data_IF_820870756833
#
_entry.id   IF_820870756833
#
_cell.length_a   1.000
_cell.length_b   1.000
_cell.length_c   1.000
_cell.angle_alpha   90.00
_cell.angle_beta   90.00
_cell.angle_gamma   90.00
#
_symmetry.space_group_name_H-M   'P 1'
#
loop_
_entity.id
_entity.type
_entity.pdbx_description
1 polymer ?
#
# COMPACT_ATOMS: atom_id res chain seq x y z
N UNK A 1 7.69 -5.16 13.36
CA UNK A 1 8.32 -3.48 14.30
C UNK A 1 8.53 -2.59 12.56
N UNK A 2 9.88 -2.89 12.60
CA UNK A 2 10.49 -1.87 11.29
C UNK A 2 9.39 -1.58 10.40
N UNK A 3 9.09 -2.46 9.38
CA UNK A 3 7.99 -2.32 8.36
C UNK A 3 7.01 -2.20 8.40
N UNK A 4 5.96 -2.14 9.70
CA UNK A 4 4.87 -2.23 10.17
C UNK A 4 4.63 -1.04 10.26
N UNK A 5 5.34 0.08 11.09
CA UNK A 5 4.93 1.32 11.32
C UNK A 5 4.98 2.12 9.96
N UNK A 6 6.54 1.89 9.46
CA UNK A 6 6.68 2.53 8.33
C UNK A 6 4.82 2.64 7.23
N UNK A 7 4.46 1.09 7.04
CA UNK A 7 3.55 0.95 6.17
C UNK A 7 2.44 1.94 6.81
N UNK A 8 1.98 1.77 7.95
CA UNK A 8 1.22 2.81 8.84
C UNK A 8 0.72 3.84 8.22
N UNK A 9 2.17 4.53 8.46
CA UNK A 9 1.81 5.79 8.37
C UNK A 9 2.16 6.78 7.21
N UNK A 10 2.67 5.78 6.26
CA UNK A 10 3.07 6.80 5.02
C UNK A 10 1.80 6.23 4.06
N UNK A 11 0.92 5.46 4.46
CA UNK A 11 -0.89 5.62 3.88
C UNK A 11 -1.88 6.33 4.54
N UNK A 12 -1.77 7.03 5.34
CA UNK A 12 -2.35 8.31 5.68
C UNK A 12 -2.27 9.38 5.26
N UNK A 13 -2.11 10.57 5.06
CA UNK A 13 -1.69 11.97 4.78
C UNK A 13 -1.27 12.72 5.68
N UNK A 14 -1.10 12.38 6.78
CA UNK A 14 0.03 13.05 7.82
C UNK A 14 0.86 13.40 7.68
N UNK A 15 1.40 13.64 6.22
CA UNK A 15 2.59 14.18 6.14
C UNK A 15 2.91 15.21 5.09
N UNK A 16 1.94 16.71 5.62
CA UNK A 16 2.68 17.93 4.66
C UNK A 16 4.14 17.72 4.68
N UNK A 17 4.42 17.52 3.37
CA UNK A 17 6.10 16.99 2.86
C UNK A 17 6.20 18.35 2.30
N UNK A 18 7.17 18.97 2.70
CA UNK A 18 7.56 19.93 1.73
C UNK A 18 8.78 19.19 1.13
N UNK A 19 8.63 19.37 -0.14
CA UNK A 19 9.40 18.91 -1.17
C UNK A 19 10.33 20.19 -1.73
N UNK A 20 11.85 20.25 -1.12
CA UNK A 20 12.28 21.11 -1.67
C UNK A 20 13.37 20.96 -3.19
N UNK A 21 12.62 21.31 -4.01
CA UNK A 21 13.19 20.94 -5.38
C UNK A 21 14.79 21.13 -5.94
N UNK A 22 15.37 20.30 -6.12
CA UNK A 22 16.80 20.50 -6.35
C UNK A 22 17.04 21.35 -8.13
N UNK A 23 17.65 21.98 -8.28
CA UNK A 23 17.76 22.35 -9.71
C UNK A 23 17.99 21.33 -10.60
N UNK A 24 17.84 21.58 -11.95
CA UNK A 24 17.87 21.08 -13.26
C UNK A 24 19.33 20.38 -13.55
N UNK A 25 19.30 19.25 -14.49
CA UNK A 25 19.84 19.05 -16.01
C UNK A 25 19.44 18.45 -16.70
N UNK A 26 18.91 18.82 -17.50
CA UNK A 26 18.12 17.97 -18.74
C UNK A 26 16.93 18.23 -19.51
N UNK A 27 16.90 18.57 -20.92
CA UNK A 27 16.14 19.53 -21.96
C UNK A 27 15.24 17.73 -22.45
N UNK A 28 13.94 18.01 -21.56
CA UNK A 28 13.12 17.29 -22.81
C UNK A 28 11.92 15.84 -21.77
N UNK A 29 11.67 15.93 -20.81
CA UNK A 29 10.48 15.43 -20.73
C UNK A 29 8.69 16.42 -20.15
N UNK A 30 7.78 16.18 -20.94
CA UNK A 30 6.21 16.69 -20.75
C UNK A 30 5.80 16.48 -19.27
N UNK A 31 6.69 15.43 -18.51
CA UNK A 31 5.73 14.77 -17.36
C UNK A 31 6.35 15.46 -16.06
N UNK A 32 7.43 16.75 -16.08
CA UNK A 32 7.85 16.66 -14.64
C UNK A 32 8.65 16.08 -14.23
N UNK A 33 9.63 14.72 -14.33
CA UNK A 33 10.28 13.70 -14.18
C UNK A 33 11.13 14.53 -13.04
N UNK A 34 11.05 14.08 -11.80
CA UNK A 34 12.58 14.83 -10.74
C UNK A 34 12.77 13.69 -9.73
N UNK A 35 14.08 13.30 -9.71
CA UNK A 35 14.43 13.00 -8.47
C UNK A 35 13.61 13.43 -7.00
N UNK A 36 13.17 12.50 -6.19
CA UNK A 36 12.53 12.76 -5.00
C UNK A 36 13.55 11.73 -3.42
N UNK A 37 13.26 12.77 -2.49
CA UNK A 37 13.85 12.41 -1.36
C UNK A 37 13.07 12.79 -0.28
N UNK A 38 12.85 11.29 0.72
CA UNK A 38 11.95 11.18 1.58
C UNK A 38 11.98 12.00 2.76
N UNK A 39 11.45 13.07 3.40
CA UNK A 39 11.84 14.00 4.54
C UNK A 39 10.96 13.81 5.50
N UNK A 40 10.85 13.11 6.70
CA UNK A 40 9.96 12.85 7.50
C UNK A 40 10.04 14.26 8.78
N UNK A 41 11.20 14.84 8.73
CA UNK A 41 11.37 15.94 10.00
C UNK A 41 10.36 16.46 10.59
N UNK A 42 9.53 17.58 9.62
CA UNK A 42 8.51 18.21 10.29
C UNK A 42 7.06 17.00 10.54
N UNK A 43 6.98 15.93 9.78
CA UNK A 43 5.71 15.10 10.28
C UNK A 43 6.09 14.45 11.79
N UNK A 44 7.13 13.75 11.92
CA UNK A 44 7.39 12.87 12.73
C UNK A 44 7.41 13.56 14.21
N UNK A 45 7.63 14.68 14.84
CA UNK A 45 7.67 15.15 15.62
C UNK A 45 6.02 15.75 16.29
N UNK A 46 5.36 16.01 15.31
CA UNK A 46 3.92 16.15 15.36
C UNK A 46 3.34 15.43 15.95
N UNK A 47 3.60 14.14 14.92
CA UNK A 47 2.86 12.90 14.90
C UNK A 47 3.55 11.65 16.68
N UNK A 48 4.65 12.29 16.90
CA UNK A 48 5.11 11.21 17.95
C UNK A 48 3.94 12.35 19.39
N UNK A 49 4.35 13.79 19.11
CA UNK A 49 3.56 14.26 20.42
C UNK A 49 1.92 14.20 20.41
N UNK A 50 1.29 13.93 19.18
CA UNK A 50 -0.04 13.24 19.56
C UNK A 50 -0.46 12.32 19.67
N UNK A 51 0.76 10.96 19.67
CA UNK A 51 0.61 9.90 19.81
C UNK A 51 1.16 9.94 21.45
N UNK A 52 1.57 10.81 22.17
CA UNK A 52 1.97 11.19 23.40
C UNK A 52 0.60 11.47 23.94
N UNK A 53 0.28 12.57 23.33
CA UNK A 53 -1.14 12.93 24.19
C UNK A 53 -2.30 12.50 23.75
N UNK A 54 -2.31 10.72 22.93
CA UNK A 54 -3.87 10.36 23.19
C UNK A 54 -4.46 9.75 24.47
N UNK A 55 -5.41 9.99 24.82
CA UNK A 55 -5.83 9.52 26.06
C UNK A 55 -6.36 8.04 25.71
N UNK A 56 -6.03 6.83 26.02
CA UNK A 56 -6.57 5.77 25.85
C UNK A 56 -7.81 5.11 26.73
N UNK A 57 -8.62 4.42 27.05
CA UNK A 57 -9.35 3.93 27.61
C UNK A 57 -8.20 2.75 28.58
N UNK A 58 -8.71 2.73 29.98
CA UNK A 58 -8.52 2.08 31.49
C UNK A 58 -9.10 0.62 30.76
N UNK A 59 -9.89 0.33 30.63
CA UNK A 59 -10.42 -1.22 30.12
C UNK A 59 -10.75 -1.86 28.79
N UNK A 60 -10.12 -2.95 28.12
CA UNK A 60 -10.38 -2.98 27.07
C UNK A 60 -11.47 -3.76 26.51
N UNK A 61 -12.01 -4.41 27.57
CA UNK A 61 -13.15 -5.00 27.14
C UNK A 61 -14.74 -4.42 26.42
N UNK A 62 -14.86 -3.68 26.10
CA UNK A 62 -15.68 -2.84 25.39
C UNK A 62 -17.06 -3.92 24.57
N UNK A 63 -16.12 -4.76 24.43
CA UNK A 63 -16.77 -5.76 23.04
C UNK A 63 -15.87 -7.38 23.29
N UNK A 64 -16.35 -7.90 22.32
CA UNK A 64 -15.88 -9.69 22.21
C UNK A 64 -14.52 -9.61 22.00
N UNK A 65 -13.75 -10.09 22.40
CA UNK A 65 -12.48 -10.89 22.04
C UNK A 65 -12.21 -10.77 20.43
N UNK A 66 -13.13 -10.43 19.47
CA UNK A 66 -13.20 -10.70 18.06
C UNK A 66 -13.22 -9.33 17.16
N UNK A 67 -13.54 -8.27 18.31
CA UNK A 67 -14.47 -7.27 18.17
C UNK A 67 -13.62 -6.27 17.50
N UNK A 68 -12.03 -6.53 17.29
CA UNK A 68 -11.19 -5.80 16.49
C UNK A 68 -10.15 -5.86 17.09
N UNK A 69 -8.74 -4.81 17.16
CA UNK A 69 -7.15 -4.94 17.62
C UNK A 69 -7.49 -5.18 19.50
N UNK A 70 -7.31 -5.54 19.70
CA UNK A 70 -6.42 -5.72 21.55
C UNK A 70 -6.44 -4.35 21.96
N UNK A 71 -6.93 -4.10 22.81
CA UNK A 71 -5.98 -2.22 23.70
C UNK A 71 -4.52 -2.63 23.94
N UNK A 72 -4.63 -4.07 24.56
CA UNK A 72 -3.26 -4.39 25.02
C UNK A 72 -1.96 -4.34 23.57
N UNK A 73 -2.35 -4.57 22.86
CA UNK A 73 -2.24 -4.71 21.30
C UNK A 73 -1.68 -3.27 20.51
N UNK A 74 -2.68 -2.47 20.97
CA UNK A 74 -2.69 -0.98 20.43
C UNK A 74 -1.65 -0.44 21.53
N UNK A 75 -1.37 -0.57 22.61
CA UNK A 75 -0.84 0.24 23.63
C UNK A 75 0.60 -0.02 23.73
N UNK A 76 0.92 -1.65 23.00
CA UNK A 76 2.31 -2.18 22.64
C UNK A 76 2.56 -1.35 21.34
N UNK A 77 1.91 -1.13 20.63
CA UNK A 77 2.37 -0.23 19.12
C UNK A 77 2.22 1.02 19.50
N UNK A 78 2.13 1.78 20.11
CA UNK A 78 1.86 3.05 20.79
C UNK A 78 3.35 3.56 21.44
N UNK A 79 3.69 1.88 22.28
CA UNK A 79 5.12 2.44 23.03
C UNK A 79 6.53 2.03 22.05
N UNK A 80 6.13 1.43 21.32
CA UNK A 80 7.13 0.68 20.22
C UNK A 80 7.38 2.44 19.28
N UNK A 81 6.27 3.15 19.05
CA UNK A 81 5.68 4.18 18.34
C UNK A 81 6.86 5.41 18.65
N UNK A 82 6.65 5.57 20.02
CA UNK A 82 7.13 6.70 20.75
C UNK A 82 8.73 6.72 21.43
N UNK A 83 8.65 5.24 21.59
CA UNK A 83 10.04 5.19 22.83
C UNK A 83 10.93 4.65 21.90
N UNK A 84 10.96 3.58 20.88
CA UNK A 84 11.73 2.95 20.22
C UNK A 84 12.05 2.89 19.00
N UNK A 85 11.01 3.33 17.84
CA UNK A 85 11.28 3.53 16.35
C UNK A 85 12.00 4.67 16.11
N UNK A 86 13.37 3.93 15.47
CA UNK A 86 13.75 5.08 14.59
C UNK A 86 13.60 5.95 13.82
N UNK A 87 12.90 6.69 13.68
CA UNK A 87 12.50 7.42 12.16
C UNK A 87 13.60 7.68 11.39
N UNK A 88 14.27 8.19 12.01
CA UNK A 88 15.87 8.76 11.06
C UNK A 88 16.69 7.35 10.64
N UNK A 89 16.58 6.51 11.52
CA UNK A 89 17.44 5.93 10.52
C UNK A 89 15.84 4.80 9.70
N UNK A 90 14.77 4.74 9.56
CA UNK A 90 13.80 4.15 8.67
C UNK A 90 14.06 5.58 7.74
N UNK A 91 14.23 6.36 7.19
CA UNK A 91 14.27 7.62 6.66
C UNK A 91 15.59 7.57 5.91
N UNK A 92 16.86 7.16 6.77
CA UNK A 92 17.66 7.11 5.44
C UNK A 92 17.91 5.92 5.34
N UNK A 93 17.47 4.63 5.23
CA UNK A 93 17.03 3.31 4.82
C UNK A 93 16.44 3.43 3.26
N UNK A 94 15.22 4.23 3.29
CA UNK A 94 13.86 4.22 2.60
C UNK A 94 15.14 5.41 1.54
N UNK A 95 15.52 6.24 1.90
CA UNK A 95 16.39 7.12 0.97
C UNK A 95 17.64 6.57 -0.02
N UNK A 96 17.95 5.13 0.23
CA UNK A 96 18.78 4.12 -0.41
C UNK A 96 18.21 3.91 -1.72
N UNK A 97 17.08 4.00 -2.04
CA UNK A 97 16.71 3.92 -3.08
C UNK A 97 16.21 4.52 -3.75
N UNK A 98 15.99 4.68 -5.43
CA UNK A 98 16.02 5.61 -6.40
C UNK A 98 14.70 5.88 -6.75
N UNK A 99 14.10 7.05 -5.63
CA UNK A 99 12.74 7.77 -5.35
C UNK A 99 12.89 8.81 -6.63
N UNK A 100 11.55 8.83 -7.43
CA UNK A 100 11.29 9.76 -8.06
C UNK A 100 9.78 10.30 -7.99
N UNK A 101 9.72 11.40 -8.60
CA UNK A 101 8.25 11.96 -9.08
C UNK A 101 7.59 12.09 -10.56
N UNK A 102 6.47 11.71 -11.01
CA UNK A 102 6.53 12.84 -12.39
C UNK A 102 4.84 12.79 -12.41
N UNK A 103 4.28 14.25 -12.95
CA UNK A 103 3.21 14.70 -13.16
C UNK A 103 2.98 14.33 -14.42
N UNK A 104 2.04 13.34 -14.35
CA UNK A 104 0.72 12.77 -15.14
C UNK A 104 -0.63 13.39 -15.43
N UNK A 105 -1.05 14.01 -16.41
CA UNK A 105 -2.49 13.82 -16.02
C UNK A 105 -2.35 15.17 -14.81
N UNK A 106 -1.90 16.07 -14.23
CA UNK A 106 -2.13 16.60 -12.95
C UNK A 106 -2.04 15.87 -11.47
N UNK A 107 -1.74 14.68 -11.90
CA UNK A 107 -1.35 13.79 -10.66
C UNK A 107 -0.22 13.48 -10.38
N UNK A 108 0.37 13.90 -9.48
CA UNK A 108 1.84 13.42 -9.00
C UNK A 108 1.97 12.66 -8.75
N UNK A 109 2.98 11.40 -9.51
CA UNK A 109 3.04 10.41 -9.03
C UNK A 109 4.71 10.28 -8.44
N UNK A 110 4.41 9.48 -6.84
CA UNK A 110 5.93 8.95 -6.62
C UNK A 110 6.21 7.89 -7.34
N UNK A 111 7.39 7.43 -7.11
CA UNK A 111 7.50 5.87 -7.31
C UNK A 111 9.24 5.37 -7.33
N UNK A 112 9.41 4.44 -6.67
CA UNK A 112 11.02 4.16 -6.97
C UNK A 112 11.59 3.69 -8.26
N UNK A 113 12.24 3.73 -8.87
CA UNK A 113 13.11 3.13 -10.38
C UNK A 113 14.43 2.60 -9.66
N UNK A 114 14.33 1.36 -9.74
CA UNK A 114 15.75 0.32 -9.55
C UNK A 114 15.95 0.07 -10.72
N UNK A 115 16.97 0.68 -11.64
CA UNK A 115 17.39 0.09 -12.90
C UNK A 115 18.22 -1.04 -12.69
N UNK A 116 18.06 -2.56 -13.25
CA UNK A 116 19.10 -3.72 -13.50
C UNK A 116 20.25 -3.08 -14.45
N UNK A 117 21.29 -3.90 -14.34
CA UNK A 117 22.82 -3.57 -14.93
C UNK A 117 22.64 -4.63 -15.83
N UNK A 118 21.80 -5.29 -16.16
CA UNK A 118 21.38 -6.52 -17.10
C UNK A 118 20.96 -5.48 -18.33
N UNK A 119 21.14 -5.43 -19.50
CA UNK A 119 20.69 -5.08 -20.96
C UNK A 119 19.49 -6.25 -20.86
N UNK A 120 19.32 -7.02 -20.81
CA UNK A 120 17.52 -8.26 -20.86
C UNK A 120 16.89 -8.28 -19.78
N UNK A 121 16.96 -7.20 -18.85
CA UNK A 121 16.35 -7.31 -17.50
C UNK A 121 14.63 -7.06 -18.08
N UNK A 122 13.88 -7.18 -17.42
CA UNK A 122 12.40 -7.46 -18.11
C UNK A 122 12.09 -6.19 -16.93
N UNK A 123 11.19 -5.41 -17.58
CA UNK A 123 10.64 -3.75 -16.81
C UNK A 123 9.45 -4.70 -15.83
N UNK A 124 9.58 -4.32 -14.47
CA UNK A 124 8.22 -4.81 -13.82
C UNK A 124 8.10 -3.60 -12.85
N UNK A 125 6.67 -3.45 -12.84
CA UNK A 125 5.72 -2.60 -11.89
C UNK A 125 5.30 -3.44 -10.95
N UNK A 126 5.52 -3.17 -9.87
CA UNK A 126 4.68 -4.24 -8.59
C UNK A 126 3.44 -2.67 -8.00
N UNK A 127 3.00 -3.29 -8.10
CA UNK A 127 1.38 -2.35 -7.47
C UNK A 127 0.74 -3.18 -6.45
N UNK A 128 1.07 -2.06 -5.06
CA UNK A 128 0.39 -2.39 -4.01
C UNK A 128 -1.12 -2.11 -3.66
N UNK A 129 -1.46 -2.37 -2.60
CA UNK A 129 -3.24 -1.98 -2.01
C UNK A 129 -3.16 -1.05 -0.71
N UNK A 130 -4.47 -1.38 -0.35
CA UNK A 130 -4.74 -0.81 0.84
C UNK A 130 -4.78 -2.01 2.32
N UNK A 131 -4.33 -1.77 3.54
CA UNK A 131 -3.67 -0.59 3.91
C UNK A 131 -1.85 -0.66 3.74
N UNK A 132 -1.74 -0.73 2.46
CA UNK A 132 -0.63 -0.93 1.61
C UNK A 132 -0.16 0.15 1.65
N UNK A 133 1.58 0.02 1.05
CA UNK A 133 2.42 0.75 0.14
C UNK A 133 3.59 0.44 -0.32
N UNK A 134 4.03 1.49 -1.22
CA UNK A 134 5.18 1.06 -2.21
C UNK A 134 6.31 0.51 -0.99
N UNK A 135 6.05 0.65 0.00
CA UNK A 135 7.36 -0.33 1.08
C UNK A 135 7.68 -1.95 1.44
N UNK A 136 6.04 -2.46 1.11
CA UNK A 136 5.91 -3.82 1.33
C UNK A 136 7.08 -4.49 0.10
N UNK A 137 7.27 -3.49 -0.97
CA UNK A 137 8.25 -4.57 -1.94
C UNK A 137 9.60 -4.00 -2.00
N UNK A 138 10.36 -3.23 -1.14
CA UNK A 138 11.38 -3.05 -0.47
C UNK A 138 12.22 -4.35 -0.03
N UNK A 139 11.80 -5.04 0.72
CA UNK A 139 12.59 -6.43 0.78
C UNK A 139 12.80 -7.56 -0.70
N UNK A 140 11.77 -6.78 -1.53
CA UNK A 140 11.71 -7.96 -2.95
C UNK A 140 13.09 -7.04 -3.82
N UNK A 141 13.18 -5.69 -3.58
CA UNK A 141 14.33 -4.84 -4.83
C UNK A 141 15.69 -5.41 -4.77
N UNK A 142 16.36 -5.97 -3.80
CA UNK A 142 17.74 -6.75 -3.71
C UNK A 142 17.49 -7.81 -4.26
N UNK A 143 16.13 -8.64 -4.43
CA UNK A 143 16.01 -10.08 -4.91
C UNK A 143 15.88 -9.82 -6.27
N UNK A 144 15.59 -9.15 -7.06
CA UNK A 144 14.80 -9.00 -8.32
C UNK A 144 15.85 -7.65 -9.01
N UNK A 145 17.12 -6.84 -8.56
CA UNK A 145 17.30 -5.96 -9.47
C UNK A 145 18.00 -6.56 -10.41
N UNK A 146 18.69 -7.73 -10.82
CA UNK A 146 19.82 -8.49 -11.35
C UNK A 146 18.88 -9.13 -12.56
N UNK A 147 17.64 -8.93 -12.59
CA UNK A 147 16.65 -9.66 -14.03
C UNK A 147 15.44 -8.66 -14.09
N UNK A 148 15.19 -7.66 -13.54
CA UNK A 148 14.14 -6.74 -13.47
C UNK A 148 14.93 -5.46 -13.11
N UNK A 149 14.20 -4.55 -14.26
CA UNK A 149 14.16 -2.85 -13.90
C UNK A 149 12.52 -3.30 -12.76
N UNK A 150 13.46 -2.89 -11.59
CA UNK A 150 12.05 -2.86 -10.60
C UNK A 150 11.48 -1.14 -10.72
N UNK A 151 10.20 -1.06 -10.48
CA UNK A 151 9.36 0.26 -10.61
C UNK A 151 8.37 -0.34 -9.71
N UNK A 152 8.01 0.60 -8.58
CA UNK A 152 7.53 0.53 -7.41
C UNK A 152 6.54 2.21 -7.07
N UNK A 153 5.44 2.20 -8.36
CA UNK A 153 4.79 3.50 -7.62
C UNK A 153 3.95 3.29 -6.77
N UNK A 154 3.38 4.82 -6.28
CA UNK A 154 2.82 4.86 -4.97
C UNK A 154 1.46 4.80 -5.82
N UNK A 155 0.09 4.12 -5.39
CA UNK A 155 -1.35 4.67 -5.72
C UNK A 155 -0.86 6.00 -5.93
N UNK A 156 -2.04 6.41 -6.51
CA UNK A 156 -2.95 7.92 -6.43
C UNK A 156 -3.52 8.33 -4.56
N UNK A 157 -3.03 8.98 -4.36
CA UNK A 157 -4.08 9.09 -3.16
C UNK A 157 -2.78 8.40 -1.99
N UNK A 158 -2.04 7.87 -2.27
CA UNK A 158 -1.05 7.03 -1.16
C UNK A 158 -0.05 7.47 -1.30
N UNK A 159 1.02 7.50 0.31
CA UNK A 159 2.11 7.57 0.33
C UNK A 159 2.23 9.43 -0.05
N UNK A 160 3.54 9.58 -1.26
CA UNK A 160 4.20 10.75 -1.75
C UNK A 160 3.02 11.10 -3.44
N UNK A 161 2.27 10.36 -3.45
CA UNK A 161 1.62 10.36 -4.75
C UNK A 161 0.36 11.71 -4.41
N UNK A 162 -0.11 12.41 -5.28
CA UNK A 162 -1.07 13.57 -4.81
C UNK A 162 -2.67 12.82 -4.45
N UNK A 163 -3.35 13.65 -3.91
CA UNK A 163 -5.03 12.64 -4.23
C UNK A 163 -5.19 12.76 -5.49
N UNK A 164 -5.77 11.87 -5.72
CA UNK A 164 -6.78 11.75 -7.12
C UNK A 164 -8.16 13.03 -7.26
N UNK A 165 -8.79 13.04 -8.28
CA UNK A 165 -10.29 13.70 -8.14
C UNK A 165 -11.12 12.66 -7.77
N UNK A 166 -12.77 13.20 -7.23
CA UNK A 166 -13.50 11.94 -6.80
C UNK A 166 -13.63 11.46 -7.69
N UNK A 167 -13.41 11.72 -9.31
CA UNK A 167 -13.85 10.58 -10.35
C UNK A 167 -12.91 9.41 -10.03
N UNK A 168 -11.99 9.15 -9.38
CA UNK A 168 -10.77 8.50 -9.84
C UNK A 168 -11.02 6.84 -9.66
N UNK A 169 -11.42 6.54 -11.08
CA UNK A 169 -11.15 4.99 -10.74
C UNK A 169 -9.71 3.97 -11.35
N UNK A 170 -10.09 2.78 -10.47
CA UNK A 170 -8.94 2.27 -11.24
C UNK A 170 -8.12 1.92 -12.45
N UNK A 171 -9.02 1.90 -13.57
CA UNK A 171 -8.73 2.51 -14.83
C UNK A 171 -7.94 3.69 -15.00
N UNK A 172 -8.19 4.89 -14.38
CA UNK A 172 -7.50 5.88 -14.72
C UNK A 172 -6.28 5.66 -13.67
N UNK A 173 -6.09 5.09 -12.72
CA UNK A 173 -4.46 4.73 -12.25
C UNK A 173 -3.44 3.59 -13.12
N UNK A 174 -4.42 2.69 -13.70
CA UNK A 174 -3.66 1.84 -14.67
C UNK A 174 -3.73 2.64 -15.80
N UNK A 175 -4.34 3.79 -16.62
CA UNK A 175 -3.87 4.66 -17.39
C UNK A 175 -2.90 5.42 -17.32
N UNK A 176 -2.72 5.67 -16.24
CA UNK A 176 -1.91 7.02 -15.53
C UNK A 176 -0.25 5.64 -15.39
N UNK A 177 -0.09 4.52 -14.78
CA UNK A 177 0.78 3.84 -14.82
C UNK A 177 1.17 3.56 -16.04
N UNK A 178 0.38 2.93 -17.48
CA UNK A 178 1.02 2.76 -18.04
C UNK A 178 1.85 3.55 -18.94
N UNK A 179 1.32 5.35 -18.75
CA UNK A 179 1.98 6.47 -19.08
C UNK A 179 3.20 6.47 -18.59
N UNK A 180 3.19 6.37 -17.49
CA UNK A 180 4.21 6.21 -16.57
C UNK A 180 5.71 5.36 -17.08
N UNK A 181 4.95 3.91 -17.52
CA UNK A 181 5.68 3.21 -18.06
C UNK A 181 6.34 3.34 -19.53
N UNK A 182 5.81 3.49 -20.03
CA UNK A 182 5.68 3.72 -21.51
C UNK A 182 6.24 5.14 -22.14
N UNK A 183 6.03 6.26 -21.85
CA UNK A 183 6.06 7.63 -21.59
C UNK A 183 7.37 8.39 -21.34
N UNK A 184 7.10 7.95 -19.70
CA UNK A 184 7.78 8.65 -18.97
C UNK A 184 9.30 7.91 -18.86
N UNK A 185 9.05 6.39 -18.62
CA UNK A 185 9.92 5.63 -18.35
C UNK A 185 10.67 5.28 -19.44
N UNK A 186 9.80 4.95 -20.94
CA UNK A 186 10.30 5.13 -21.97
C UNK A 186 10.83 3.18 -21.84
N UNK A 187 9.49 2.24 -21.34
CA UNK A 187 9.50 1.01 -21.58
C UNK A 187 8.45 0.51 -22.12
N UNK A 188 8.26 0.28 -23.66
CA UNK A 188 7.25 0.01 -24.70
C UNK A 188 6.60 -1.40 -24.21
N UNK A 189 7.68 -2.08 -23.11
CA UNK A 189 6.35 -3.41 -23.13
C UNK A 189 7.20 -4.06 -21.68
N UNK A 190 6.33 -3.91 -20.64
CA UNK A 190 6.89 -4.44 -19.42
C UNK A 190 5.46 -5.43 -19.22
N UNK A 191 6.24 -6.12 -17.99
CA UNK A 191 5.65 -7.04 -16.97
C UNK A 191 4.80 -6.32 -15.37
N UNK A 192 3.48 -6.44 -15.42
CA UNK A 192 2.98 -5.78 -13.92
C UNK A 192 2.71 -7.33 -13.00
N UNK A 193 3.20 -6.66 -11.75
CA UNK A 193 2.64 -7.49 -10.17
C UNK A 193 1.69 -6.92 -9.50
N UNK A 194 0.52 -7.43 -9.24
CA UNK A 194 -0.13 -7.00 -8.42
C UNK A 194 -0.83 -7.17 -7.19
N UNK A 195 -0.94 -6.82 -6.34
CA UNK A 195 -1.45 -7.65 -4.52
C UNK A 195 -3.20 -6.57 -4.34
N UNK A 196 -4.34 -7.05 -3.48
CA UNK A 196 -4.83 -6.27 -3.31
C UNK A 196 -5.29 -5.41 -4.11
N UNK A 197 -5.78 -3.85 -4.16
CA UNK A 197 -6.09 -2.78 -5.41
C UNK A 197 -5.27 -3.04 -6.27
N UNK A 198 -4.16 -2.84 -6.28
CA UNK A 198 -2.88 -3.30 -6.85
C UNK A 198 -3.19 -4.29 -8.16
N UNK A 199 -3.82 -5.86 -7.70
CA UNK A 199 -4.44 -6.54 -8.35
C UNK A 199 -5.61 -5.92 -9.46
N UNK A 200 -6.19 -5.24 -8.72
CA UNK A 200 -7.11 -4.66 -9.98
C UNK A 200 -6.83 -3.62 -11.12
N UNK A 201 -5.53 -2.98 -10.38
CA UNK A 201 -4.83 -2.03 -11.26
C UNK A 201 -4.14 -2.79 -12.46
N UNK A 202 -3.54 -4.14 -11.84
CA UNK A 202 -2.79 -4.83 -12.87
C UNK A 202 -3.72 -5.46 -13.18
N UNK A 203 -4.49 -6.06 -13.52
CA UNK A 203 -5.45 -6.55 -14.14
C UNK A 203 -6.07 -5.81 -15.30
N UNK A 204 -6.52 -4.09 -14.85
CA UNK A 204 -6.96 -3.39 -15.84
C UNK A 204 -5.89 -2.52 -16.26
N UNK A 205 -4.74 -2.80 -16.31
CA UNK A 205 -3.31 -2.82 -17.03
C UNK A 205 -3.69 -3.33 -18.55
N UNK A 206 -3.36 -5.19 -17.77
CA UNK A 206 -3.82 -5.85 -19.21
C UNK A 206 -4.66 -6.14 -19.80
N UNK A 207 -5.92 -5.58 -19.03
CA UNK A 207 -6.47 -5.80 -20.30
C UNK A 207 -7.17 -4.70 -21.24
N UNK A 208 -6.61 -3.42 -20.83
CA UNK A 208 -6.62 -2.36 -21.28
C UNK A 208 -5.36 -2.08 -22.32
N UNK A 209 -4.34 -2.43 -21.82
CA UNK A 209 -2.93 -1.81 -22.46
C UNK A 209 -2.35 -3.20 -22.77
N UNK A 210 -3.25 -4.34 -23.38
CA UNK A 210 -2.64 -5.48 -23.54
C UNK A 210 -1.35 -4.86 -24.45
N UNK A 211 -1.10 -4.71 -25.55
CA UNK A 211 0.47 -3.98 -26.20
C UNK A 211 1.28 -3.96 -25.40
N UNK A 212 1.33 -3.35 -24.29
CA UNK A 212 2.46 -2.62 -23.39
C UNK A 212 2.90 -3.81 -22.53
N UNK A 213 1.43 -4.15 -21.64
CA UNK A 213 1.67 -4.83 -20.60
C UNK A 213 1.49 -6.44 -21.39
N UNK A 214 2.65 -7.23 -21.04
CA UNK A 214 3.13 -8.48 -21.36
C UNK A 214 2.39 -9.80 -20.80
N UNK A 215 2.87 -9.21 -19.75
CA UNK A 215 2.39 -10.17 -18.68
C UNK A 215 1.52 -9.78 -17.52
N UNK A 216 0.61 -10.17 -16.76
CA UNK A 216 0.29 -9.86 -15.32
C UNK A 216 -0.32 -11.04 -14.30
N UNK A 217 1.14 -10.67 -13.09
CA UNK A 217 1.21 -11.91 -12.47
C UNK A 217 -0.01 -10.95 -10.62
N UNK A 218 -0.98 -12.19 -11.22
CA UNK A 218 -2.02 -11.18 -9.29
C UNK A 218 -1.55 -12.26 -8.60
N UNK A 219 -1.34 -11.48 -7.08
CA UNK A 219 -1.03 -12.73 -5.63
C UNK A 219 -2.57 -12.19 -5.51
N UNK A 220 -3.74 -11.89 -5.55
CA UNK A 220 -4.96 -11.73 -4.87
C UNK A 220 -5.63 -11.43 -6.46
N UNK A 221 -7.16 -12.14 -6.48
CA UNK A 221 -7.82 -12.38 -7.71
C UNK A 221 -9.19 -10.93 -7.07
N UNK A 222 -9.21 -9.76 -8.05
CA UNK A 222 -10.23 -8.46 -8.07
C UNK A 222 -11.47 -8.90 -8.35
N UNK A 223 -11.99 -10.19 -8.23
CA UNK A 223 -13.78 -10.73 -8.37
C UNK A 223 -13.81 -11.93 -7.16
N UNK A 224 -14.98 -11.45 -7.41
CA UNK A 224 -16.11 -12.13 -6.36
C UNK A 224 -15.70 -13.77 -6.72
N UNK A 225 -15.62 -14.83 -6.22
CA UNK A 225 -16.00 -16.03 -5.99
C UNK A 225 -17.71 -15.93 -6.62
N UNK A 226 -18.04 -17.75 -7.41
CA UNK A 226 -19.38 -17.77 -7.42
C UNK A 226 -19.72 -18.39 -5.52
N UNK A 227 -21.20 -17.39 -5.66
CA UNK A 227 -21.79 -18.27 -4.06
C UNK A 227 -22.37 -19.41 -4.34
N UNK A 228 -22.80 -19.84 -2.72
CA UNK A 228 -23.09 -21.15 -2.83
C UNK A 228 -24.46 -21.56 -4.09
N UNK A 229 -25.61 -20.39 -3.84
CA UNK A 229 -26.43 -20.77 -4.59
C UNK A 229 -25.73 -21.05 -6.35
N UNK A 230 -24.85 -19.95 -6.86
CA UNK A 230 -24.41 -19.94 -8.12
C UNK A 230 -23.68 -21.18 -8.35
N UNK A 231 -22.98 -22.18 -7.59
CA UNK A 231 -21.85 -23.13 -7.21
C UNK A 231 -23.27 -24.10 -7.45
N UNK A 232 -24.31 -24.40 -6.88
CA UNK A 232 -25.16 -25.63 -7.12
C UNK A 232 -25.85 -25.67 -8.39
N UNK A 233 -26.04 -24.18 -8.40
CA UNK A 233 -26.47 -24.15 -10.58
C UNK A 233 -25.73 -24.64 -11.23
N UNK A 234 -24.64 -24.71 -11.08
CA UNK A 234 -23.87 -25.16 -12.24
C UNK A 234 -23.52 -26.33 -11.70
N UNK A 235 -23.78 -27.06 -10.53
CA UNK A 235 -23.43 -28.24 -10.73
C UNK A 235 -21.99 -28.47 -9.92
N UNK A 236 -21.19 -27.61 -9.77
CA UNK A 236 -19.93 -27.18 -9.12
C UNK A 236 -19.59 -27.65 -7.85
N UNK A 237 -18.70 -28.95 -7.58
CA UNK A 237 -17.97 -29.43 -6.32
C UNK A 237 -16.99 -28.73 -6.13
N UNK A 238 -17.00 -28.63 -4.79
CA UNK A 238 -15.48 -27.98 -4.37
C UNK A 238 -14.81 -28.95 -3.62
N UNK A 239 -13.48 -28.42 -3.91
CA UNK A 239 -12.34 -29.70 -3.30
C UNK A 239 -11.92 -28.88 -1.55
N UNK A 240 -11.79 -29.50 -1.00
CA UNK A 240 -11.62 -29.40 0.56
C UNK A 240 -10.25 -27.99 0.83
N UNK A 241 -9.66 -27.87 0.01
CA UNK A 241 -9.27 -26.55 -0.21
C UNK A 241 -10.17 -25.58 -0.72
N UNK A 242 -10.75 -25.49 -2.17
CA UNK A 242 -11.66 -24.38 -2.46
C UNK A 242 -13.26 -24.31 -0.97
N UNK A 243 -13.02 -25.30 -0.25
CA UNK A 243 -14.59 -25.06 0.82
C UNK A 243 -13.55 -23.90 1.63
N UNK A 244 -12.53 -24.88 2.10
CA UNK A 244 -11.74 -23.57 2.83
C UNK A 244 -11.67 -22.15 2.30
N UNK A 245 -11.29 -21.68 1.50
CA UNK A 245 -11.19 -20.66 0.95
C UNK A 245 -12.72 -19.90 0.44
N UNK A 246 -13.64 -20.54 0.18
CA UNK A 246 -15.10 -20.38 -0.01
C UNK A 246 -15.45 -19.40 1.59
N UNK A 247 -15.34 -20.54 2.58
CA UNK A 247 -15.62 -19.66 3.47
C UNK A 247 -14.92 -18.73 4.06
N UNK A 248 -13.51 -18.67 3.48
CA UNK A 248 -12.75 -16.96 3.98
C UNK A 248 -13.76 -15.78 3.21
N UNK A 249 -14.28 -16.61 2.17
CA UNK A 249 -14.98 -15.36 1.14
C UNK A 249 -16.17 -15.02 1.54
N UNK A 250 -17.02 -15.96 2.32
CA UNK A 250 -17.90 -15.77 3.24
C UNK A 250 -18.01 -14.80 4.55
N UNK A 251 -17.00 -15.14 5.07
CA UNK A 251 -16.22 -14.36 6.61
C UNK A 251 -16.10 -12.70 6.03
N UNK A 252 -15.76 -12.52 4.96
CA UNK A 252 -15.16 -11.62 4.68
C UNK A 252 -16.54 -10.69 4.57
N UNK A 253 -17.08 -11.48 3.42
CA UNK A 253 -18.27 -10.47 3.02
C UNK A 253 -19.19 -10.09 4.07
N UNK A 254 -19.12 -10.68 5.53
CA UNK A 254 -20.17 -10.71 6.51
C UNK A 254 -19.67 -10.52 7.62
N UNK A 255 -18.33 -10.19 7.93
CA UNK A 255 -17.88 -9.59 9.02
C UNK A 255 -16.15 -8.94 8.74
N UNK A 256 -16.21 -9.30 7.85
CA UNK A 256 -14.84 -8.85 7.73
C UNK A 256 -14.76 -7.65 6.95
N UNK A 257 -15.19 -7.35 6.31
CA UNK A 257 -15.79 -6.10 5.20
C UNK A 257 -16.32 -5.01 5.63
N UNK A 258 -16.03 -3.99 7.14
CA UNK A 258 -16.73 -3.27 7.62
C UNK A 258 -16.05 -2.01 7.12
N UNK A 259 -15.42 -2.26 7.38
CA UNK A 259 -13.55 -0.78 7.12
C UNK A 259 -13.67 -0.80 5.61
N UNK A 260 -14.20 -1.69 4.69
CA UNK A 260 -14.23 -1.07 2.83
C UNK A 260 -15.80 -0.45 3.11
N UNK A 261 -16.82 -0.47 3.71
CA UNK A 261 -17.93 0.04 3.52
C UNK A 261 -18.20 1.21 3.96
N UNK A 262 -17.51 1.12 5.46
CA UNK A 262 -17.26 2.98 5.64
C UNK A 262 -16.19 3.19 4.53
N UNK A 263 -14.98 3.19 4.31
CA UNK A 263 -13.99 3.58 3.29
C UNK A 263 -14.91 3.77 1.49
N UNK A 264 -15.63 2.81 1.19
CA UNK A 264 -16.79 3.00 -0.11
C UNK A 264 -18.24 3.93 0.09
N UNK A 265 -18.43 4.07 1.41
CA UNK A 265 -19.74 4.78 1.21
C UNK A 265 -19.59 6.46 2.10
N UNK A 266 -18.75 6.52 3.00
CA UNK A 266 -18.60 7.71 3.78
C UNK A 266 -16.74 8.20 3.94
N UNK A 267 -16.50 8.21 2.77
CA UNK A 267 -14.49 8.07 2.73
C UNK A 267 -14.34 9.66 3.71
N UNK A 268 -14.99 10.87 3.35
CA UNK A 268 -14.93 11.81 4.19
C UNK A 268 -14.42 11.66 5.54
N UNK A 269 -15.37 10.94 6.38
CA UNK A 269 -16.06 10.96 7.73
C UNK A 269 -14.57 10.40 7.99
N UNK A 270 -14.85 8.81 7.93
CA UNK A 270 -13.66 8.43 8.05
C UNK A 270 -11.83 8.99 7.90
N UNK A 271 -11.64 9.62 7.15
CA UNK A 271 -10.64 10.12 6.77
C UNK A 271 -10.66 11.53 7.69
N UNK A 272 -11.47 12.41 7.89
CA UNK A 272 -11.42 13.39 9.15
C UNK A 272 -10.86 12.71 10.40
N UNK A 273 -11.58 11.35 10.20
CA UNK A 273 -11.65 11.12 11.94
C UNK A 273 -10.37 10.18 12.44
N UNK A 274 -9.63 9.81 11.62
CA UNK A 274 -8.09 9.52 10.86
C UNK A 274 -6.73 10.71 11.27
N UNK A 275 -7.03 11.81 10.36
CA UNK A 275 -6.84 12.54 9.53
C UNK A 275 -5.44 13.36 10.79
N UNK A 276 -5.55 13.41 11.70
CA UNK A 276 -4.56 14.16 12.71
C UNK A 276 -4.49 13.08 13.91
N UNK A 277 -4.68 11.96 13.83
CA UNK A 277 -5.23 10.95 15.13
C UNK A 277 -3.88 9.65 14.91
N UNK A 278 -2.85 9.28 14.79
CA UNK A 278 -1.53 8.56 15.21
C UNK A 278 -2.16 7.07 15.64
N UNK A 279 -2.54 7.26 16.71
CA UNK A 279 -3.14 6.17 17.29
C UNK A 279 -4.99 5.49 16.51
N UNK A 280 -5.53 6.40 15.96
CA UNK A 280 -6.49 5.81 15.42
C UNK A 280 -6.52 5.13 14.27
N UNK A 281 -5.21 5.62 13.59
CA UNK A 281 -4.69 5.16 12.27
C UNK A 281 -3.77 3.75 12.35
N UNK A 282 -3.19 3.58 13.73
CA UNK A 282 -2.42 2.72 14.20
C UNK A 282 -3.91 1.40 14.22
N UNK A 283 -4.91 2.15 14.90
CA UNK A 283 -5.67 0.75 15.17
C UNK A 283 -6.18 0.54 14.31
N UNK A 284 -7.14 1.26 13.04
CA UNK A 284 -7.73 0.73 11.82
C UNK A 284 -6.82 0.20 10.60
N UNK A 285 -5.12 0.55 10.74
CA UNK A 285 -4.63 -0.47 9.86
C UNK A 285 -3.96 -1.79 10.56
N UNK A 286 -3.58 -1.59 11.49
CA UNK A 286 -2.90 -2.54 12.61
C UNK A 286 -3.85 -3.66 12.62
N UNK A 287 -5.03 -3.46 12.93
CA UNK A 287 -6.01 -4.67 12.97
C UNK A 287 -5.91 -5.61 11.47
N UNK A 288 -6.03 -4.95 9.98
CA UNK A 288 -5.61 -5.52 9.27
C UNK A 288 -4.24 -6.21 8.78
N UNK A 289 -3.39 -5.94 9.55
CA UNK A 289 -2.11 -6.11 9.73
C UNK A 289 -2.00 -7.40 10.52
N UNK A 290 -2.63 -7.88 11.52
CA UNK A 290 -2.68 -8.84 12.00
C UNK A 290 -3.40 -9.68 11.99
N UNK A 291 -4.48 -9.49 11.19
CA UNK A 291 -5.99 -10.16 10.93
C UNK A 291 -6.11 -10.95 9.27
N UNK A 292 -5.19 -10.28 8.59
CA UNK A 292 -4.27 -10.79 7.01
C UNK A 292 -3.17 -11.24 6.90
N UNK A 293 -2.54 -11.29 7.65
CA UNK A 293 -0.76 -12.05 8.19
C UNK A 293 -0.97 -13.74 8.35
N UNK A 294 -0.38 -14.45 7.77
CA UNK A 294 -0.29 -15.61 8.21
C UNK A 294 0.10 -15.88 9.88
N UNK A 295 -0.80 -16.41 10.66
CA UNK A 295 -0.48 -16.33 12.27
C UNK A 295 0.61 -17.30 12.65
N UNK A 296 1.05 -17.99 11.52
CA UNK A 296 2.08 -18.63 11.87
C UNK A 296 3.10 -18.33 11.49
N UNK A 297 3.67 -17.38 11.08
CA UNK A 297 4.67 -16.41 10.50
C UNK A 297 5.08 -15.76 11.77
N UNK A 298 4.44 -15.62 12.27
CA UNK A 298 4.31 -14.69 14.06
C UNK A 298 3.22 -13.61 13.30
N UNK A 299 2.70 -12.94 14.66
CA UNK A 299 1.84 -11.03 14.26
C UNK A 299 3.70 -10.63 13.82
N UNK A 300 3.29 -10.04 12.66
CA UNK A 300 4.35 -8.99 12.30
C UNK A 300 5.24 -8.64 13.16
N UNK A 301 6.54 -8.78 13.51
CA UNK A 301 7.19 -8.23 14.76
C UNK A 301 6.40 -7.51 15.74
N UNK A 302 5.12 -7.56 16.20
CA UNK A 302 4.11 -6.36 16.63
C UNK A 302 4.71 -5.98 17.90
N UNK A 303 4.89 -7.13 18.88
CA UNK A 303 5.55 -7.03 20.10
C UNK A 303 5.63 -8.17 20.22
N UNK A 304 7.47 -9.14 20.71
CA UNK A 304 8.05 -9.90 21.44
C UNK A 304 9.10 -9.03 21.44
N UNK A 305 9.41 -8.58 22.91
CA UNK A 305 10.83 -8.74 23.38
C UNK A 305 12.01 -9.56 23.15
N UNK A 306 12.98 -9.26 23.77
CA UNK A 306 14.53 -10.01 23.01
C UNK A 306 14.05 -11.32 23.06
#
# INVERSE_FOLDING_TARGET
MRSFLSIAFLTSSLFHVDATPTPRDGKGSSFNLKPFTINLSHGVPHMIDLAKRTNLPTNGDYLAPDAGIPLQTLVSLRNELIDNFDWEAEQRKLNKFHHFTADIENQTIHFIHQKSHNPKAIPLVLNHGWPGSFLEFIPLIEKLKDDFHVIIPSLPGFAFSSAPPPTWTIHDTARVFNTLMTKVLGYPKFAAYGTDWGSGVTYSLYANFNTSVRLAHLSFLPFTPLDRTQLAAEDIKLSPLEEFEAKLSEEWATTGNAYFMEQLTKPNTIGLALYDNPIGQLSWIGEKLIAWSDPRAGSPSICSGP
#
